data_IF_940977480943
#
_entry.id   IF_940977480943
#
_cell.length_a   1.000
_cell.length_b   1.000
_cell.length_c   1.000
_cell.angle_alpha   90.00
_cell.angle_beta   90.00
_cell.angle_gamma   90.00
#
_symmetry.space_group_name_H-M   'P 1'
#
loop_
_entity.id
_entity.type
_entity.pdbx_description
1 polymer ?
#
# COMPACT_ATOMS: atom_id res chain seq x y z
N UNK A 1 -4.69 -26.80 -9.42
CA UNK A 1 -4.07 -26.27 -8.62
C UNK A 1 -3.31 -24.80 -9.22
N UNK A 2 -3.67 -23.86 -8.15
CA UNK A 2 -3.26 -22.33 -8.66
C UNK A 2 -1.74 -22.45 -8.54
N UNK A 3 -1.23 -22.38 -9.49
CA UNK A 3 0.09 -21.81 -9.29
C UNK A 3 0.65 -20.38 -8.25
N UNK A 4 1.76 -20.97 -7.67
CA UNK A 4 2.48 -20.39 -6.84
C UNK A 4 2.97 -18.94 -7.01
N UNK A 5 2.75 -18.56 -8.61
CA UNK A 5 3.01 -17.50 -9.38
C UNK A 5 2.67 -15.79 -8.54
N UNK A 6 1.64 -16.39 -7.45
CA UNK A 6 0.87 -15.12 -6.88
C UNK A 6 2.23 -14.71 -6.04
N UNK A 7 2.49 -15.84 -5.29
CA UNK A 7 3.70 -15.99 -3.71
C UNK A 7 4.73 -15.24 -4.55
N UNK A 8 5.82 -15.50 -5.68
CA UNK A 8 6.53 -14.38 -5.86
C UNK A 8 6.48 -12.99 -6.46
N UNK A 9 4.85 -12.52 -7.03
CA UNK A 9 4.50 -11.44 -6.75
C UNK A 9 4.24 -10.48 -5.66
N UNK A 10 3.99 -11.13 -4.52
CA UNK A 10 3.88 -11.00 -3.40
C UNK A 10 5.27 -10.54 -2.47
N UNK A 11 6.02 -11.61 -2.77
CA UNK A 11 7.44 -11.57 -2.56
C UNK A 11 7.65 -10.23 -2.79
N UNK A 12 7.90 -10.07 -4.02
CA UNK A 12 8.67 -8.85 -4.39
C UNK A 12 7.61 -7.59 -4.42
N UNK A 13 6.21 -7.68 -3.97
CA UNK A 13 6.13 -6.62 -3.75
C UNK A 13 6.38 -5.78 -2.01
N UNK A 14 6.71 -6.82 -1.16
CA UNK A 14 7.22 -7.14 -0.16
C UNK A 14 8.39 -6.12 0.12
N UNK A 15 9.73 -6.46 -0.90
CA UNK A 15 10.71 -6.41 -0.74
C UNK A 15 10.67 -4.64 -1.83
N UNK A 16 10.02 -4.52 -2.62
CA UNK A 16 9.83 -3.28 -2.89
C UNK A 16 8.98 -2.46 -1.78
N UNK A 17 8.28 -2.55 -1.45
CA UNK A 17 7.62 -1.98 -0.19
C UNK A 17 8.51 -1.54 0.75
N UNK A 18 9.66 -2.09 1.58
CA UNK A 18 10.52 -2.29 2.24
C UNK A 18 11.56 -1.31 1.28
N UNK A 19 12.07 -1.27 0.21
CA UNK A 19 13.42 0.04 -0.48
C UNK A 19 12.29 1.42 -0.30
N UNK A 20 11.10 1.48 -1.01
CA UNK A 20 10.28 1.98 -1.11
C UNK A 20 10.28 2.90 0.83
N UNK A 21 10.06 2.46 1.74
CA UNK A 21 10.29 3.37 3.17
C UNK A 21 11.43 3.80 3.00
N UNK A 22 12.45 3.13 2.95
CA UNK A 22 13.94 3.52 3.28
C UNK A 22 14.49 4.35 1.96
N UNK A 23 14.17 4.45 0.71
CA UNK A 23 14.43 5.77 0.53
C UNK A 23 13.39 6.84 0.43
N UNK A 24 12.30 6.70 0.60
CA UNK A 24 11.23 7.68 0.83
C UNK A 24 11.88 8.52 2.57
N UNK A 25 12.36 7.80 3.69
CA UNK A 25 12.71 8.41 4.77
C UNK A 25 13.81 9.12 4.48
N UNK A 26 15.14 8.51 4.08
CA UNK A 26 16.43 9.54 3.18
C UNK A 26 15.84 10.74 1.81
N UNK A 27 14.65 10.16 1.34
CA UNK A 27 14.27 11.45 0.48
C UNK A 27 13.51 13.00 1.18
N UNK A 28 13.34 12.53 2.13
CA UNK A 28 12.06 13.51 3.17
C UNK A 28 13.30 14.62 4.21
N UNK A 29 14.44 13.62 3.94
CA UNK A 29 15.47 14.49 4.78
C UNK A 29 15.33 16.60 4.22
N UNK A 30 14.88 17.18 5.17
CA UNK A 30 15.41 19.07 4.65
C UNK A 30 14.20 18.50 3.92
N UNK A 31 12.84 17.91 3.30
CA UNK A 31 11.51 18.65 2.21
C UNK A 31 10.83 18.34 2.83
N UNK A 32 9.61 19.04 3.11
CA UNK A 32 8.08 18.93 2.91
C UNK A 32 7.83 17.52 2.62
N UNK A 33 7.04 17.00 3.37
CA UNK A 33 6.50 15.24 2.96
C UNK A 33 5.39 15.48 2.00
N UNK A 34 4.35 16.34 1.55
CA UNK A 34 3.63 16.61 1.00
C UNK A 34 3.93 16.45 -0.69
N UNK A 35 5.44 17.50 -0.79
CA UNK A 35 6.00 17.77 -1.57
C UNK A 35 6.97 16.59 -2.28
N UNK A 36 7.50 16.09 -1.31
CA UNK A 36 7.82 14.68 -1.56
C UNK A 36 7.28 13.89 -2.12
N UNK A 37 5.77 13.82 -1.90
CA UNK A 37 5.03 12.54 -2.08
C UNK A 37 4.26 13.33 -3.44
N UNK A 38 4.47 14.40 -3.90
CA UNK A 38 3.77 14.68 -4.97
C UNK A 38 4.93 14.34 -6.17
N UNK A 39 6.35 14.92 -5.90
CA UNK A 39 7.24 14.67 -7.00
C UNK A 39 7.34 12.58 -7.40
N UNK A 40 7.49 12.40 -6.16
CA UNK A 40 7.27 10.48 -5.88
C UNK A 40 6.16 9.98 -7.12
N UNK A 41 4.65 10.89 -6.72
CA UNK A 41 3.23 10.79 -7.77
C UNK A 41 3.83 10.77 -9.02
N UNK A 42 4.61 12.13 -9.40
CA UNK A 42 4.80 12.26 -11.25
C UNK A 42 5.87 11.34 -11.63
N UNK A 43 6.59 10.42 -10.71
CA UNK A 43 7.48 9.59 -10.77
C UNK A 43 6.95 8.32 -11.33
N UNK A 44 5.77 7.83 -10.33
CA UNK A 44 5.07 6.99 -10.85
C UNK A 44 4.36 6.80 -11.82
N UNK A 45 4.07 7.86 -12.27
CA UNK A 45 3.35 8.36 -13.04
C UNK A 45 3.87 7.91 -14.82
N UNK A 46 4.91 8.76 -14.42
CA UNK A 46 5.92 8.72 -15.80
C UNK A 46 6.62 6.55 -15.66
N UNK A 47 6.55 6.28 -14.90
CA UNK A 47 7.19 5.30 -14.97
C UNK A 47 5.73 3.82 -15.36
N UNK A 48 4.79 4.34 -14.92
CA UNK A 48 3.22 3.62 -15.56
C UNK A 48 3.07 3.69 -16.70
N UNK A 49 3.25 4.50 -17.42
CA UNK A 49 2.99 5.68 -18.93
C UNK A 49 3.72 4.94 -19.90
N UNK A 50 5.48 5.13 -18.79
CA UNK A 50 6.42 4.54 -19.96
C UNK A 50 6.36 3.06 -20.10
N UNK A 51 5.80 2.01 -19.21
CA UNK A 51 5.38 0.74 -18.64
C UNK A 51 4.30 0.32 -19.80
N UNK A 52 3.11 0.97 -19.48
CA UNK A 52 1.63 1.53 -20.76
C UNK A 52 2.04 0.79 -21.86
N UNK A 53 2.97 1.72 -22.31
CA UNK A 53 3.81 2.04 -24.07
C UNK A 53 4.28 0.97 -24.30
N UNK A 54 5.26 0.61 -23.55
CA UNK A 54 6.60 -0.61 -23.48
C UNK A 54 5.48 -1.81 -23.86
N UNK A 55 5.05 -1.90 -23.10
CA UNK A 55 3.54 -3.17 -23.34
C UNK A 55 2.33 -3.36 -23.90
N UNK A 56 2.13 -2.29 -24.63
CA UNK A 56 1.24 -1.31 -25.46
C UNK A 56 -0.52 -1.90 -24.83
N UNK A 57 -0.33 -2.13 -23.80
CA UNK A 57 -1.55 -1.88 -23.02
C UNK A 57 -2.16 -0.90 -22.76
N UNK A 58 -2.41 0.78 -23.51
CA UNK A 58 -3.40 1.34 -23.41
C UNK A 58 -4.52 0.96 -23.82
N UNK A 59 -5.30 1.64 -22.93
CA UNK A 59 -6.70 0.98 -23.06
C UNK A 59 -7.78 2.39 -23.08
N UNK A 60 -8.75 2.53 -24.09
CA UNK A 60 -9.55 3.13 -24.44
C UNK A 60 -10.79 3.38 -23.11
N UNK A 61 -10.99 4.42 -22.90
CA UNK A 61 -11.71 4.48 -21.55
C UNK A 61 -13.37 4.62 -21.09
N UNK A 62 -13.41 4.80 -23.06
CA UNK A 62 -15.08 4.78 -23.40
C UNK A 62 -15.51 2.97 -22.92
N UNK A 63 -15.21 1.79 -22.56
CA UNK A 63 -15.80 1.14 -21.87
C UNK A 63 -15.77 1.33 -20.33
N UNK A 64 -15.54 2.16 -19.51
CA UNK A 64 -15.61 2.12 -18.19
C UNK A 64 -16.84 2.35 -17.73
N UNK A 65 -17.51 1.82 -16.88
CA UNK A 65 -18.48 2.27 -16.58
C UNK A 65 -18.83 3.38 -15.33
N UNK A 66 -19.56 4.41 -15.09
CA UNK A 66 -20.01 5.20 -13.65
C UNK A 66 -19.24 4.16 -12.51
N UNK A 67 -19.68 3.13 -12.40
CA UNK A 67 -19.20 2.93 -10.81
C UNK A 67 -17.78 2.47 -10.70
N UNK A 68 -17.16 2.05 -12.19
CA UNK A 68 -15.74 1.87 -12.24
C UNK A 68 -15.05 3.06 -12.11
N UNK A 69 -15.59 4.57 -12.23
CA UNK A 69 -14.85 5.53 -12.48
C UNK A 69 -14.82 5.85 -10.75
N UNK A 70 -15.88 5.50 -10.33
CA UNK A 70 -16.40 6.12 -8.72
C UNK A 70 -15.44 5.68 -7.94
N UNK A 71 -15.45 4.07 -7.94
CA UNK A 71 -14.38 3.08 -7.40
C UNK A 71 -13.19 3.44 -7.59
N UNK A 72 -12.39 3.93 -8.79
CA UNK A 72 -11.14 4.06 -9.22
C UNK A 72 -10.64 5.25 -8.27
N UNK A 73 -11.29 6.47 -8.36
CA UNK A 73 -11.32 7.98 -7.94
C UNK A 73 -11.60 7.77 -6.26
N UNK A 74 -12.22 6.95 -5.67
CA UNK A 74 -12.45 6.69 -4.27
C UNK A 74 -11.04 5.66 -4.19
N UNK A 75 -10.62 5.38 -4.56
CA UNK A 75 -9.27 4.17 -4.33
C UNK A 75 -8.08 5.35 -4.50
N UNK A 76 -8.18 6.01 -5.19
CA UNK A 76 -7.09 7.01 -5.67
C UNK A 76 -7.08 7.97 -4.80
N UNK A 77 -8.13 8.12 -3.83
CA UNK A 77 -8.17 9.29 -2.71
C UNK A 77 -7.39 8.57 -1.59
N UNK A 78 -8.41 7.51 -1.32
CA UNK A 78 -7.79 6.79 -0.36
C UNK A 78 -6.50 6.23 -0.16
N UNK A 79 -5.16 5.92 -1.60
CA UNK A 79 -4.20 5.80 -1.66
C UNK A 79 -3.60 7.20 -1.21
N UNK A 80 -3.79 8.44 -2.26
CA UNK A 80 -2.93 8.97 -2.08
C UNK A 80 -3.18 9.88 -0.14
N UNK A 81 -4.22 9.84 0.54
CA UNK A 81 -4.30 9.93 1.77
C UNK A 81 -3.70 9.34 2.79
N UNK A 82 -3.54 7.85 2.37
CA UNK A 82 -2.97 6.96 2.92
C UNK A 82 -1.02 7.49 3.07
N UNK A 83 -0.76 8.06 1.64
CA UNK A 83 0.29 8.03 1.73
C UNK A 83 0.86 9.31 2.18
N UNK A 84 -0.42 10.39 2.28
CA UNK A 84 0.40 11.57 2.92
C UNK A 84 0.52 11.00 4.24
N UNK A 85 -0.78 10.45 5.47
CA UNK A 85 -0.29 10.21 6.11
C UNK A 85 0.77 9.56 7.14
N UNK A 86 1.28 8.19 5.65
CA UNK A 86 2.37 7.66 5.66
C UNK A 86 3.45 8.58 6.31
N UNK A 87 3.62 8.96 4.75
CA UNK A 87 5.09 9.79 4.21
C UNK A 87 5.47 10.52 5.95
N UNK A 88 4.27 11.55 5.87
CA UNK A 88 4.38 12.33 7.20
C UNK A 88 4.62 11.71 8.82
N UNK A 89 4.25 10.21 8.72
CA UNK A 89 4.55 9.39 10.02
C UNK A 89 6.12 9.09 9.74
N UNK A 90 6.81 8.74 8.48
CA UNK A 90 8.03 8.45 8.32
C UNK A 90 9.06 9.82 8.72
N UNK A 91 8.15 11.11 8.04
CA UNK A 91 9.39 12.17 8.18
C UNK A 91 9.72 12.14 9.87
N UNK A 92 8.29 11.81 10.78
CA UNK A 92 9.00 12.46 12.05
C UNK A 92 9.36 11.50 12.70
N UNK A 93 8.74 10.44 12.38
CA UNK A 93 8.98 8.39 12.80
C UNK A 93 10.47 7.85 12.56
N UNK A 94 10.89 6.60 13.12
CA UNK A 94 11.68 6.13 12.54
C UNK A 94 10.75 4.64 11.94
N UNK A 95 11.84 4.30 10.47
CA UNK A 95 11.65 3.40 9.62
C UNK A 95 10.79 2.26 10.13
N UNK A 96 11.64 2.20 11.21
CA UNK A 96 11.46 0.26 12.13
C UNK A 96 10.13 0.34 13.12
N UNK A 97 9.87 1.60 13.35
CA UNK A 97 8.36 1.76 13.76
C UNK A 97 6.98 2.11 12.99
N UNK A 98 7.53 2.61 12.50
CA UNK A 98 6.32 3.34 11.28
C UNK A 98 5.74 1.96 10.03
N UNK A 99 6.42 1.79 9.58
CA UNK A 99 6.12 0.33 8.94
C UNK A 99 5.93 -0.77 9.54
N UNK A 100 5.82 -1.11 10.69
CA UNK A 100 4.46 -2.39 10.99
C UNK A 100 3.91 -1.76 11.43
N UNK A 101 3.40 -0.18 11.75
CA UNK A 101 2.15 -0.17 11.95
C UNK A 101 1.07 0.06 10.88
N UNK A 102 2.12 0.38 9.95
CA UNK A 102 1.03 0.94 8.33
C UNK A 102 0.96 -0.73 8.04
N UNK A 103 1.55 -1.82 8.55
CA UNK A 103 1.06 -3.36 8.35
C UNK A 103 0.02 -3.83 9.07
N UNK A 104 -0.31 -2.72 10.04
CA UNK A 104 -1.86 -3.04 10.68
C UNK A 104 -2.92 -3.04 9.67
N UNK A 105 -2.58 -2.34 8.89
CA UNK A 105 -3.64 -1.89 7.29
C UNK A 105 -4.36 -3.80 7.22
N UNK A 106 -3.59 -4.44 7.23
CA UNK A 106 -3.62 -5.77 6.78
C UNK A 106 -5.30 -6.58 7.83
N UNK A 107 -4.90 -5.94 9.17
CA UNK A 107 -6.17 -6.35 9.98
C UNK A 107 -7.35 -5.93 9.73
N UNK A 108 -7.01 -4.18 9.62
CA UNK A 108 -8.26 -3.28 8.87
C UNK A 108 -8.89 -3.67 7.55
N UNK A 109 -8.10 -4.08 6.86
CA UNK A 109 -8.90 -4.70 5.30
C UNK A 109 -9.65 -6.01 5.51
N UNK A 110 -8.77 -7.26 6.60
CA UNK A 110 -9.48 -7.86 6.87
C UNK A 110 -10.79 -7.87 7.32
N UNK A 111 -10.91 -6.71 8.57
CA UNK A 111 -12.42 -6.61 8.94
C UNK A 111 -13.07 -5.96 8.14
N UNK A 112 -12.82 -5.07 7.01
CA UNK A 112 -13.51 -4.35 6.14
C UNK A 112 -14.07 -5.28 4.53
N UNK A 113 -13.17 -6.43 4.58
CA UNK A 113 -13.45 -7.37 3.70
C UNK A 113 -14.69 -8.39 4.26
N UNK A 114 -14.63 -8.68 5.89
CA UNK A 114 -15.95 -9.29 6.26
C UNK A 114 -17.08 -8.10 6.22
N UNK A 115 -17.02 -7.09 6.46
CA UNK A 115 -17.61 -6.32 6.68
C UNK A 115 -18.78 -5.70 5.03
N UNK A 116 -17.70 -5.19 4.02
CA UNK A 116 -18.25 -4.83 2.76
C UNK A 116 -18.27 -5.61 1.61
N UNK A 117 -17.26 -7.12 1.88
CA UNK A 117 -16.84 -7.88 0.91
C UNK A 117 -17.52 -9.03 0.95
N UNK A 118 -17.97 -9.04 2.43
CA UNK A 118 -18.93 -10.66 2.85
C UNK A 118 -18.44 -11.68 3.38
N UNK A 119 -16.91 -11.58 2.80
CA UNK A 119 -15.63 -12.98 2.97
C UNK A 119 -16.21 -13.47 4.32
N UNK A 120 -15.36 -14.70 4.57
CA UNK A 120 -16.08 -15.37 6.09
C UNK A 120 -14.19 -16.11 5.93
N UNK A 121 -13.43 -15.49 6.88
CA UNK A 121 -11.88 -15.68 6.74
C UNK A 121 -11.72 -17.11 7.87
N UNK A 122 -11.12 -18.52 7.13
CA UNK A 122 -11.16 -19.45 8.13
C UNK A 122 -10.69 -19.07 9.49
N UNK A 123 -10.46 -19.69 10.22
CA UNK A 123 -10.16 -20.09 11.82
C UNK A 123 -8.40 -19.68 11.41
N UNK A 124 -7.86 -20.51 11.05
CA UNK A 124 -6.09 -20.07 10.81
C UNK A 124 -6.01 -18.63 10.33
N UNK A 125 -6.49 -18.18 8.96
CA UNK A 125 -6.41 -16.98 8.76
C UNK A 125 -6.59 -15.90 9.91
N UNK A 126 -7.82 -15.84 10.60
CA UNK A 126 -7.95 -15.22 11.75
C UNK A 126 -6.23 -15.54 12.87
N UNK A 127 -6.13 -16.29 12.95
CA UNK A 127 -4.47 -16.82 13.64
C UNK A 127 -3.98 -15.91 12.99
N UNK A 128 -3.83 -15.88 11.94
CA UNK A 128 -2.25 -15.16 11.10
C UNK A 128 -2.29 -13.97 11.48
N UNK A 129 -3.71 -12.99 11.12
CA UNK A 129 -4.17 -11.60 11.29
C UNK A 129 -3.70 -11.74 12.68
N UNK A 130 -3.96 -12.15 13.69
CA UNK A 130 -3.70 -11.68 14.97
C UNK A 130 -2.31 -11.61 15.96
N UNK A 131 -1.78 -13.11 14.75
CA UNK A 131 -0.17 -13.10 15.07
C UNK A 131 0.46 -11.54 14.37
N UNK A 132 -0.12 -11.41 13.22
CA UNK A 132 0.81 -9.67 12.36
C UNK A 132 0.19 -8.77 13.39
N UNK A 133 -0.84 -8.46 14.07
CA UNK A 133 -1.32 -7.88 14.81
C UNK A 133 -0.76 -7.81 15.99
N UNK A 134 -0.41 -8.67 16.94
CA UNK A 134 0.27 -8.53 18.03
C UNK A 134 1.76 -8.60 17.40
N UNK A 135 2.46 -8.76 16.59
CA UNK A 135 4.04 -8.51 15.87
C UNK A 135 4.06 -6.67 16.10
N UNK A 136 2.99 -6.32 15.66
CA UNK A 136 3.26 -4.80 15.44
C UNK A 136 2.46 -4.21 16.44
N UNK A 137 2.08 -4.78 17.34
CA UNK A 137 1.71 -4.10 18.66
C UNK A 137 2.98 -3.89 19.71
N UNK A 138 3.89 -5.24 19.23
CA UNK A 138 5.45 -5.36 20.04
C UNK A 138 6.36 -4.47 19.78
N UNK A 139 6.15 -4.13 18.70
CA UNK A 139 7.30 -3.56 17.61
C UNK A 139 6.71 -1.81 18.42
N UNK A 140 5.58 -1.74 18.01
CA UNK A 140 5.22 0.06 17.88
C UNK A 140 5.06 0.26 19.18
N UNK A 141 4.85 -0.68 20.82
CA UNK A 141 4.85 -0.56 22.09
C UNK A 141 6.30 -0.30 22.89
N UNK A 142 7.54 -0.83 22.02
CA UNK A 142 8.65 -0.95 22.54
C UNK A 142 9.21 0.62 22.54
N UNK A 143 9.58 0.60 23.73
CA UNK A 143 10.06 2.45 23.87
C UNK A 143 11.46 2.79 23.33
#
# INVERSE_FOLDING_TARGET
>A
MASNAWLYWALASAFFAALTAIFAKLGLQGIDSDFATFIRTLVIIAALAAFLSYTGKWQGVGGFSGRNWAFLILSGLATGASWLAYFKALQMGEASKVAPVDKFSIVLVALMAVVFLKERPAAQEWLGIAMIAGGVLVLALKR
#
